data_IF_186058506179
#
_entry.id   IF_186058506179
#
_cell.length_a   1.000
_cell.length_b   1.000
_cell.length_c   1.000
_cell.angle_alpha   90.00
_cell.angle_beta   90.00
_cell.angle_gamma   90.00
#
_symmetry.space_group_name_H-M   'P 1'
#
loop_
_entity.id
_entity.type
_entity.pdbx_description
1 polymer ?
#
# COMPACT_ATOMS: atom_id res chain seq x y z
N UNK A 1 -15.68 28.27 -46.95
CA UNK A 1 -15.49 28.09 -45.96
C UNK A 1 -16.06 27.20 -44.74
N UNK A 2 -17.70 27.34 -44.91
CA UNK A 2 -18.08 26.48 -43.76
C UNK A 2 -18.08 24.70 -44.02
N UNK A 3 -17.93 24.12 -44.95
CA UNK A 3 -17.71 22.86 -45.12
C UNK A 3 -16.35 22.45 -44.39
N UNK A 4 -15.25 23.09 -44.50
CA UNK A 4 -13.40 23.15 -43.44
C UNK A 4 -13.81 23.47 -42.28
N UNK A 5 -14.85 24.61 -41.53
CA UNK A 5 -14.66 24.41 -40.03
C UNK A 5 -15.77 23.50 -39.14
N UNK A 6 -16.52 22.79 -39.97
CA UNK A 6 -17.31 21.49 -39.74
C UNK A 6 -15.80 20.30 -39.28
N UNK A 7 -15.47 20.10 -40.08
CA UNK A 7 -14.46 19.30 -40.32
C UNK A 7 -13.40 19.39 -38.90
N UNK A 8 -13.18 20.65 -38.73
CA UNK A 8 -11.75 21.06 -37.79
C UNK A 8 -12.68 20.64 -36.43
N UNK A 9 -14.35 20.74 -36.36
CA UNK A 9 -14.81 21.06 -35.02
C UNK A 9 -15.04 19.65 -34.97
N UNK A 10 -15.61 19.00 -35.80
CA UNK A 10 -15.55 17.29 -35.78
C UNK A 10 -14.11 16.24 -35.41
N UNK A 11 -13.28 17.14 -35.41
CA UNK A 11 -12.29 16.38 -35.51
C UNK A 11 -11.26 16.87 -34.06
N UNK A 12 -12.20 18.04 -33.86
CA UNK A 12 -11.69 18.18 -31.82
C UNK A 12 -12.27 17.34 -30.80
N UNK A 13 -13.92 17.66 -31.29
CA UNK A 13 -14.40 16.18 -30.75
C UNK A 13 -14.44 14.90 -30.73
N UNK A 14 -13.56 14.58 -31.62
CA UNK A 14 -13.30 13.54 -31.85
C UNK A 14 -11.99 12.88 -30.92
N UNK A 15 -10.59 13.55 -31.08
CA UNK A 15 -9.99 13.39 -30.38
C UNK A 15 -10.23 13.91 -28.99
N UNK A 16 -10.95 14.83 -28.32
CA UNK A 16 -11.64 14.73 -26.55
C UNK A 16 -12.18 13.77 -26.27
N UNK A 17 -13.14 12.32 -26.98
CA UNK A 17 -13.68 11.74 -26.80
C UNK A 17 -12.53 10.08 -26.46
N UNK A 18 -11.94 10.29 -27.24
CA UNK A 18 -10.95 9.38 -26.93
C UNK A 18 -10.06 9.44 -25.97
N UNK A 19 -8.94 10.88 -25.52
CA UNK A 19 -8.58 10.74 -24.48
C UNK A 19 -9.23 10.78 -22.88
N UNK A 20 -10.43 10.88 -23.01
CA UNK A 20 -11.60 10.53 -22.05
C UNK A 20 -11.82 9.61 -21.58
N UNK A 21 -11.59 8.06 -22.48
CA UNK A 21 -11.98 6.66 -22.18
C UNK A 21 -10.41 5.84 -22.06
N UNK A 22 -9.17 6.25 -21.91
CA UNK A 22 -8.57 5.78 -21.32
C UNK A 22 -8.44 4.81 -20.60
N UNK A 23 -8.35 3.90 -20.71
CA UNK A 23 -7.89 2.60 -19.37
C UNK A 23 -7.07 2.34 -19.76
N UNK A 24 -6.11 2.49 -17.95
CA UNK A 24 -4.92 1.94 -17.67
C UNK A 24 -4.68 1.24 -16.57
N UNK A 25 -3.74 0.26 -17.18
CA UNK A 25 -3.34 -0.95 -15.91
C UNK A 25 -1.76 -0.86 -15.60
N UNK A 26 -1.63 -0.84 -14.12
CA UNK A 26 -0.50 -0.81 -13.50
C UNK A 26 -0.15 -2.07 -12.68
N UNK A 27 0.94 -2.84 -13.46
CA UNK A 27 1.29 -4.08 -13.22
C UNK A 27 2.77 -3.76 -12.39
N UNK A 28 3.13 -4.34 -11.06
CA UNK A 28 4.21 -4.13 -10.35
C UNK A 28 4.22 -5.52 -9.52
N UNK A 29 5.87 -5.61 -9.48
CA UNK A 29 5.97 -6.94 -8.76
C UNK A 29 6.70 -5.98 -7.59
N UNK A 30 6.62 -6.61 -5.82
CA UNK A 30 7.29 -5.78 -5.00
C UNK A 30 7.55 -7.22 -4.30
N UNK A 31 8.83 -6.70 -3.88
CA UNK A 31 9.78 -8.23 -3.45
C UNK A 31 9.61 -7.55 -2.34
N UNK A 32 9.38 -7.86 -0.74
CA UNK A 32 9.94 -8.00 0.06
C UNK A 32 11.18 -9.02 0.35
N UNK A 33 12.52 -8.34 1.14
CA UNK A 33 13.77 -8.81 1.22
C UNK A 33 14.10 -8.64 2.61
N UNK A 34 14.87 -9.51 3.14
CA UNK A 34 15.69 -8.94 4.51
C UNK A 34 14.48 -8.94 5.61
N UNK A 35 13.98 -9.58 6.24
CA UNK A 35 13.32 -9.06 7.62
C UNK A 35 14.58 -9.80 8.50
N UNK A 36 14.41 -9.29 9.76
CA UNK A 36 14.80 -9.99 11.07
C UNK A 36 13.72 -10.20 11.87
N UNK A 37 14.33 -11.58 13.18
CA UNK A 37 13.89 -11.49 13.74
C UNK A 37 14.18 -11.39 15.35
N UNK A 38 14.15 -10.28 15.97
CA UNK A 38 14.68 -10.27 17.24
C UNK A 38 13.82 -10.58 18.21
N UNK A 39 14.57 -11.13 19.41
CA UNK A 39 14.01 -11.33 20.99
C UNK A 39 14.25 -10.38 21.57
N UNK A 40 12.68 -10.09 22.34
CA UNK A 40 12.79 -8.96 23.66
C UNK A 40 12.12 -9.22 24.79
N UNK A 41 12.94 -10.26 25.49
CA UNK A 41 12.21 -10.68 27.19
C UNK A 41 11.18 -12.07 26.38
N UNK A 42 10.09 -12.22 26.51
CA UNK A 42 9.21 -13.49 26.04
C UNK A 42 8.73 -13.55 24.97
N UNK A 43 8.98 -12.39 24.26
CA UNK A 43 8.11 -12.44 22.63
C UNK A 43 9.70 -11.97 21.78
N UNK A 44 9.16 -12.47 20.58
CA UNK A 44 9.75 -12.01 19.02
C UNK A 44 8.90 -10.37 18.76
N UNK A 45 10.23 -9.93 17.76
CA UNK A 45 9.49 -8.88 17.15
C UNK A 45 10.08 -9.29 15.87
N UNK A 46 9.21 -9.19 14.62
CA UNK A 46 9.51 -8.88 13.31
C UNK A 46 9.65 -7.96 12.97
N UNK A 47 10.99 -6.97 12.34
CA UNK A 47 11.29 -5.83 11.34
C UNK A 47 11.88 -5.90 10.46
N UNK A 48 11.51 -5.29 9.36
CA UNK A 48 11.39 -4.99 8.25
C UNK A 48 11.26 -3.71 7.58
N UNK A 49 12.82 -3.49 7.28
CA UNK A 49 13.20 -1.59 6.55
C UNK A 49 12.07 -1.15 5.62
N UNK A 50 11.26 -0.24 6.45
CA UNK A 50 10.31 1.20 5.50
C UNK A 50 9.34 0.24 5.44
N UNK A 51 8.57 -1.02 6.40
CA UNK A 51 7.48 -1.12 6.65
C UNK A 51 6.67 -0.17 8.10
N UNK A 52 5.54 -0.29 8.18
CA UNK A 52 4.49 0.09 9.24
C UNK A 52 4.07 -1.33 10.15
N UNK A 53 3.11 -0.66 10.65
CA UNK A 53 3.19 -2.05 11.39
C UNK A 53 1.46 -1.78 11.81
N UNK A 54 0.77 -3.22 11.68
CA UNK A 54 -0.37 -3.04 12.34
C UNK A 54 -0.77 -3.17 13.74
N UNK A 55 -0.94 -1.59 14.31
CA UNK A 55 -1.72 -1.42 15.14
C UNK A 55 -2.98 -1.52 15.93
N UNK A 56 -3.17 -3.10 16.09
CA UNK A 56 -4.79 -3.41 16.42
C UNK A 56 -4.70 -4.11 18.15
N UNK A 57 -4.70 -3.26 18.99
CA UNK A 57 -4.20 -3.31 20.28
C UNK A 57 -4.37 -4.80 20.66
N UNK A 58 -3.91 -5.50 21.23
CA UNK A 58 -3.90 -6.71 21.50
C UNK A 58 -2.85 -8.27 20.33
N UNK A 59 -3.65 -7.45 19.89
CA UNK A 59 -3.01 -8.51 17.78
C UNK A 59 -1.63 -8.77 18.16
N UNK A 60 -0.93 -9.78 17.47
CA UNK A 60 0.71 -9.74 17.21
C UNK A 60 0.57 -8.14 15.91
N UNK A 61 1.70 -7.70 16.62
CA UNK A 61 2.50 -6.52 15.75
C UNK A 61 3.18 -6.99 14.65
N UNK A 62 2.68 -6.80 13.34
CA UNK A 62 3.23 -7.64 12.07
C UNK A 62 3.30 -6.29 11.09
N UNK A 63 4.34 -6.27 10.60
CA UNK A 63 4.79 -5.33 9.31
C UNK A 63 3.82 -5.67 8.38
N UNK A 64 3.71 -4.27 7.71
CA UNK A 64 2.94 -4.29 6.29
C UNK A 64 4.00 -3.35 5.70
N UNK A 65 3.94 -3.58 4.10
CA UNK A 65 4.64 -2.47 3.20
C UNK A 65 3.09 -2.06 2.47
N UNK A 66 3.54 -0.10 2.33
CA UNK A 66 2.68 0.66 1.93
C UNK A 66 3.40 1.26 0.59
N UNK A 67 2.47 1.01 -0.33
CA UNK A 67 2.79 1.39 -1.93
C UNK A 67 1.60 3.24 -1.94
N UNK A 68 2.21 4.11 -2.42
CA UNK A 68 1.25 5.36 -2.72
C UNK A 68 1.24 5.32 -4.22
N UNK A 69 -0.16 4.91 -4.86
CA UNK A 69 -0.28 5.51 -6.46
C UNK A 69 -0.49 6.73 -6.08
N UNK A 70 -0.24 7.66 -7.15
CA UNK A 70 -0.84 9.05 -7.39
C UNK A 70 -1.67 9.03 -8.77
N UNK A 71 -2.18 9.64 -8.95
CA UNK A 71 -3.36 9.67 -9.74
C UNK A 71 -4.23 10.78 -10.33
N UNK A 72 -4.45 11.86 -11.35
CA UNK A 72 -4.83 13.05 -11.46
C UNK A 72 -6.10 12.77 -10.71
N UNK A 73 -6.57 13.77 -10.69
CA UNK A 73 -7.88 14.17 -10.43
C UNK A 73 -9.52 13.89 -11.36
N UNK A 74 -10.01 12.53 -10.50
CA UNK A 74 -11.37 12.37 -11.87
C UNK A 74 -10.76 10.70 -12.05
N UNK A 75 -9.68 10.49 -11.89
CA UNK A 75 -9.35 8.91 -11.89
C UNK A 75 -10.28 8.48 -11.11
N UNK A 76 -11.06 7.05 -11.65
CA UNK A 76 -11.53 5.82 -10.43
C UNK A 76 -10.57 4.78 -10.51
N UNK A 77 -10.78 4.25 -9.96
CA UNK A 77 -9.98 2.73 -9.49
C UNK A 77 -10.98 1.57 -9.51
N UNK A 78 -11.28 0.55 -10.47
CA UNK A 78 -12.12 -0.10 -10.73
C UNK A 78 -11.49 -1.56 -10.07
N UNK A 79 -10.24 -1.59 -9.86
CA UNK A 79 -10.48 -2.50 -8.80
C UNK A 79 -8.57 -2.50 -8.25
N UNK A 80 -8.19 -3.12 -7.51
CA UNK A 80 -6.77 -3.62 -7.17
C UNK A 80 -6.82 -5.01 -6.77
N UNK A 81 -5.45 -5.68 -7.32
CA UNK A 81 -5.21 -7.18 -7.10
C UNK A 81 -3.75 -7.32 -6.48
N UNK A 82 -3.83 -7.78 -5.40
CA UNK A 82 -2.86 -8.26 -4.85
C UNK A 82 -2.67 -10.09 -4.88
N UNK A 83 -1.60 -10.24 -5.57
CA UNK A 83 -1.51 -11.77 -5.77
C UNK A 83 0.30 -12.48 -4.97
N UNK A 84 -0.02 -13.09 -4.25
CA UNK A 84 1.36 -13.58 -3.45
C UNK A 84 1.82 -14.76 -3.90
N UNK A 85 3.07 -14.31 -4.23
CA UNK A 85 4.28 -15.29 -4.95
C UNK A 85 5.01 -15.91 -3.88
N UNK A 86 5.92 -16.80 -3.65
CA UNK A 86 6.57 -17.50 -3.31
C UNK A 86 6.66 -17.26 -1.62
N UNK A 87 5.52 -17.94 -1.16
CA UNK A 87 5.33 -18.15 0.35
C UNK A 87 6.31 -19.33 0.87
N UNK A 88 6.80 -18.48 1.49
CA UNK A 88 7.32 -19.32 2.46
C UNK A 88 7.23 -19.12 4.47
N UNK A 89 7.28 -20.48 4.51
CA UNK A 89 6.70 -20.59 6.26
C UNK A 89 7.84 -21.19 7.16
N UNK A 90 7.74 -20.46 8.09
CA UNK A 90 8.61 -20.16 9.39
C UNK A 90 8.18 -20.34 10.83
N UNK A 91 8.66 -21.16 11.38
CA UNK A 91 8.49 -21.34 12.62
C UNK A 91 9.43 -21.00 13.55
N UNK A 92 8.93 -19.86 14.88
CA UNK A 92 9.26 -19.20 15.24
C UNK A 92 8.91 -19.41 17.07
N UNK A 93 9.93 -19.54 17.79
CA UNK A 93 9.93 -19.74 18.97
C UNK A 93 9.06 -19.23 20.15
N UNK A 94 8.71 -18.16 20.13
CA UNK A 94 8.27 -17.10 20.78
C UNK A 94 7.31 -16.61 20.04
N UNK A 95 6.17 -15.88 20.93
CA UNK A 95 4.98 -15.14 20.57
C UNK A 95 5.63 -13.92 20.03
N UNK A 96 4.83 -13.15 18.57
CA UNK A 96 4.93 -12.24 18.50
C UNK A 96 4.56 -11.27 19.26
N UNK A 97 5.27 -10.02 19.60
CA UNK A 97 4.89 -8.29 20.87
C UNK A 97 3.36 -8.92 20.37
N UNK A 98 2.47 -8.04 21.44
CA UNK A 98 1.49 -7.52 20.47
C UNK A 98 1.56 -5.64 20.65
N UNK A 99 0.32 -5.51 19.79
CA UNK A 99 0.27 -4.00 19.66
C UNK A 99 -0.37 -3.56 21.00
N UNK A 100 0.63 -2.30 21.18
CA UNK A 100 0.03 -1.55 22.15
C UNK A 100 -1.40 -1.09 22.36
N UNK A 101 -2.18 -0.94 23.25
CA UNK A 101 -2.91 0.08 23.24
C UNK A 101 -2.79 1.88 22.54
N UNK A 102 -3.86 2.39 22.42
CA UNK A 102 -3.27 3.71 21.84
C UNK A 102 -3.30 4.70 23.46
N UNK A 103 -1.90 5.41 23.58
CA UNK A 103 -1.68 5.63 24.14
C UNK A 103 -2.08 7.34 24.68
N UNK A 104 -2.76 7.67 25.76
CA UNK A 104 -2.91 9.24 25.75
C UNK A 104 -1.65 10.19 25.95
N UNK A 105 -1.87 10.97 25.00
CA UNK A 105 -1.18 12.15 24.64
C UNK A 105 -0.02 12.53 25.99
N UNK A 106 -0.93 12.86 27.14
CA UNK A 106 0.25 13.23 28.15
C UNK A 106 0.55 11.93 29.38
N UNK A 107 0.86 10.68 28.86
CA UNK A 107 1.12 9.80 29.26
C UNK A 107 2.80 9.90 29.24
N UNK A 108 3.19 10.00 30.38
CA UNK A 108 5.14 9.55 30.84
C UNK A 108 5.19 8.28 30.68
N UNK A 109 6.11 8.20 29.47
CA UNK A 109 6.34 6.34 29.45
C UNK A 109 7.96 6.54 30.10
N UNK A 110 8.12 6.37 31.42
CA UNK A 110 9.44 5.79 31.53
C UNK A 110 10.52 4.71 31.04
N UNK A 111 11.62 5.08 30.20
CA UNK A 111 11.98 3.62 29.36
C UNK A 111 12.98 3.15 30.21
N UNK A 112 12.66 1.64 30.23
CA UNK A 112 13.39 0.96 31.45
C UNK A 112 14.80 0.35 30.40
#
# INVERSE_FOLDING_TARGET
MKKLIVVVIAGIMAFTISTANYEGNIKENIAIKDFSINERGEYSTIEIEGCNYIHNAGYPMLPYYTKVYKFPAGTKINYVEVKAKNVDSMNINKKIIPAMPPLPLNMHINEY
#
